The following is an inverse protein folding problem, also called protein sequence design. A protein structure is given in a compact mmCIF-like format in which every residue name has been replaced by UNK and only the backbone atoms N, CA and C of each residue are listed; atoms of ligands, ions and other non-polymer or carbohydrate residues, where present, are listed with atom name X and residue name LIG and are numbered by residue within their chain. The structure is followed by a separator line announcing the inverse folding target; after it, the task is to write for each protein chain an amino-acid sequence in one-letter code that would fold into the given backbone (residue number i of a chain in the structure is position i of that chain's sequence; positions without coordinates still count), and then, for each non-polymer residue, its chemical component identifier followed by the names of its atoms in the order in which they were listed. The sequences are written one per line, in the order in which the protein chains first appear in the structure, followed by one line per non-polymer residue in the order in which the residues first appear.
data_IF_807100208725
#
_entry.id   IF_807100208725
#
_cell.length_a   1.000
_cell.length_b   1.000
_cell.length_c   1.000
_cell.angle_alpha   90.00
_cell.angle_beta   90.00
_cell.angle_gamma   90.00
#
_symmetry.space_group_name_H-M   'P 1'
#
loop_
_entity.id
_entity.type
_entity.pdbx_description
1 polymer ?
#
# COMPACT_ATOMS: atom_id res chain seq x y z
N UNK A 1 29.53 15.01 -24.51
CA UNK A 1 28.00 15.05 -23.89
C UNK A 1 28.16 14.07 -22.86
N UNK A 2 28.25 13.68 -21.68
CA UNK A 2 28.30 12.95 -20.78
C UNK A 2 27.36 12.58 -20.03
N UNK A 3 26.33 12.12 -19.74
CA UNK A 3 25.41 11.51 -18.62
C UNK A 3 25.79 11.22 -17.25
N UNK A 4 25.72 12.35 -16.43
CA UNK A 4 25.89 12.04 -15.10
C UNK A 4 25.22 11.24 -14.51
N UNK A 5 25.90 9.84 -14.58
CA UNK A 5 24.98 8.98 -13.47
C UNK A 5 25.74 8.78 -12.10
N UNK A 6 24.84 9.09 -10.94
CA UNK A 6 25.27 9.02 -9.52
C UNK A 6 24.40 9.73 -8.91
N UNK A 7 23.06 9.80 -9.34
CA UNK A 7 22.08 9.95 -7.92
C UNK A 7 21.46 9.03 -7.51
N UNK A 8 22.29 9.15 -6.05
CA UNK A 8 22.55 7.93 -5.55
C UNK A 8 21.30 8.09 -5.06
N UNK A 9 20.15 6.97 -4.72
CA UNK A 9 18.70 7.25 -4.79
C UNK A 9 19.02 7.13 -3.35
N UNK A 10 18.43 7.84 -2.68
CA UNK A 10 18.34 8.34 -0.94
C UNK A 10 16.65 7.43 -0.53
N UNK A 11 17.29 6.17 0.03
CA UNK A 11 15.77 5.39 0.00
C UNK A 11 15.20 6.52 1.03
N UNK A 12 13.85 6.67 0.29
CA UNK A 12 12.91 6.88 1.15
C UNK A 12 12.97 6.95 2.43
N UNK A 13 12.11 7.91 3.50
CA UNK A 13 12.24 7.72 4.55
C UNK A 13 11.22 6.20 4.93
N UNK A 14 10.62 6.17 4.51
CA UNK A 14 9.43 5.28 4.26
C UNK A 14 10.04 3.69 3.98
N UNK A 15 11.16 3.71 3.57
CA UNK A 15 11.44 2.17 3.19
C UNK A 15 12.58 1.88 4.85
N UNK A 16 13.25 2.83 5.71
CA UNK A 16 13.86 2.59 6.66
C UNK A 16 12.98 2.18 7.62
N UNK A 17 11.69 2.97 7.78
CA UNK A 17 10.46 2.86 8.46
C UNK A 17 10.15 1.20 8.53
N UNK A 18 9.76 0.89 7.28
CA UNK A 18 9.61 -0.54 7.01
C UNK A 18 10.36 -1.51 7.82
N UNK A 19 11.51 -0.90 7.26
CA UNK A 19 13.09 -2.32 7.73
C UNK A 19 12.86 -2.13 8.90
N UNK A 20 12.75 -1.59 9.64
CA UNK A 20 12.82 -1.39 11.01
C UNK A 20 11.97 -1.88 11.98
N UNK A 21 10.81 -1.78 11.37
CA UNK A 21 9.26 -2.55 11.69
C UNK A 21 10.03 -4.39 11.32
N UNK A 22 10.14 -4.69 10.45
CA UNK A 22 10.56 -5.82 10.36
C UNK A 22 11.80 -6.31 10.98
N UNK A 23 12.68 -5.66 11.03
CA UNK A 23 13.98 -5.85 12.37
C UNK A 23 13.31 -6.08 13.38
N UNK A 24 12.45 -5.38 14.06
CA UNK A 24 11.88 -5.24 15.38
C UNK A 24 11.24 -6.89 15.72
N UNK A 25 9.98 -7.05 15.00
CA UNK A 25 9.69 -8.20 14.44
C UNK A 25 10.33 -9.25 14.38
N UNK A 26 11.23 -9.28 13.90
CA UNK A 26 12.21 -10.48 13.59
C UNK A 26 13.53 -10.56 14.85
N UNK A 27 13.35 -9.45 15.59
CA UNK A 27 14.06 -9.39 16.98
C UNK A 27 12.99 -10.15 18.29
N UNK A 28 11.95 -10.00 18.41
CA UNK A 28 10.60 -10.39 19.29
C UNK A 28 10.18 -12.24 18.67
N UNK A 29 10.20 -12.63 17.47
CA UNK A 29 10.50 -13.98 17.11
C UNK A 29 11.61 -15.00 17.76
N UNK A 30 13.00 -14.03 17.20
CA UNK A 30 14.53 -14.38 18.35
C UNK A 30 14.26 -14.78 19.23
N UNK A 31 13.89 -13.65 20.21
CA UNK A 31 13.37 -13.65 21.26
C UNK A 31 12.69 -15.07 22.45
N UNK A 32 11.90 -15.50 21.56
CA UNK A 32 10.39 -16.14 21.69
C UNK A 32 11.21 -17.21 21.27
N UNK A 33 12.00 -17.88 20.32
CA UNK A 33 12.73 -18.77 19.99
C UNK A 33 13.66 -19.43 20.80
N UNK A 34 14.56 -18.47 21.24
CA UNK A 34 15.90 -18.76 21.79
C UNK A 34 16.31 -18.45 23.19
N UNK A 35 15.11 -17.32 23.78
CA UNK A 35 14.73 -17.39 25.26
C UNK A 35 14.21 -18.17 25.98
N UNK A 36 13.16 -18.59 25.42
CA UNK A 36 11.66 -19.97 25.87
C UNK A 36 11.54 -19.16 27.15
N UNK A 37 10.55 -17.83 26.79
CA UNK A 37 10.42 -17.34 28.04
C UNK A 37 9.29 -18.54 28.61
N UNK A 38 9.52 -18.99 30.19
CA UNK A 38 8.32 -20.11 30.83
C UNK A 38 7.20 -19.18 30.80
N UNK A 39 6.93 -17.77 30.64
CA UNK A 39 5.71 -17.15 30.91
C UNK A 39 5.21 -17.26 29.44
N UNK A 40 3.93 -18.44 29.13
CA UNK A 40 3.12 -18.21 27.99
C UNK A 40 2.83 -16.68 27.55
N UNK A 41 2.16 -16.25 28.92
CA UNK A 41 1.49 -14.60 28.10
C UNK A 41 2.90 -13.69 27.64
N UNK A 42 3.79 -13.69 27.72
CA UNK A 42 4.47 -13.28 26.90
C UNK A 42 5.05 -13.77 25.87
N UNK A 43 5.46 -14.97 25.79
CA UNK A 43 5.60 -15.64 24.55
C UNK A 43 4.30 -15.26 23.17
N UNK A 44 2.92 -15.38 23.92
CA UNK A 44 1.93 -14.45 22.78
C UNK A 44 2.28 -13.04 22.39
N UNK A 45 2.48 -12.65 23.59
CA UNK A 45 2.52 -10.99 23.39
C UNK A 45 3.53 -10.81 22.12
N UNK A 46 5.15 -11.39 22.80
CA UNK A 46 5.95 -11.04 21.39
C UNK A 46 5.96 -11.75 20.31
N UNK A 47 5.11 -13.15 19.71
CA UNK A 47 4.18 -13.88 18.58
C UNK A 47 3.41 -12.49 17.98
N UNK A 48 2.20 -12.10 18.27
CA UNK A 48 1.23 -11.04 18.23
C UNK A 48 2.26 -9.70 17.85
N UNK A 49 3.13 -9.37 18.53
CA UNK A 49 3.96 -8.00 18.67
C UNK A 49 4.59 -8.57 17.41
N UNK A 50 5.22 -9.30 16.99
CA UNK A 50 6.06 -9.62 15.78
C UNK A 50 5.36 -10.05 14.72
N UNK A 51 4.14 -10.22 14.49
CA UNK A 51 3.29 -10.54 13.46
C UNK A 51 2.41 -8.62 12.96
N UNK A 52 1.84 -8.76 14.15
CA UNK A 52 1.44 -7.15 13.90
C UNK A 52 2.09 -5.95 13.61
N UNK A 53 3.06 -6.08 14.30
CA UNK A 53 3.90 -4.26 13.80
C UNK A 53 4.06 -4.58 12.70
N UNK A 54 4.79 -5.24 11.71
CA UNK A 54 4.71 -4.70 10.27
C UNK A 54 3.41 -4.60 9.30
N UNK A 55 2.50 -5.61 10.16
CA UNK A 55 1.31 -5.58 9.69
C UNK A 55 0.75 -3.98 9.57
N UNK A 56 0.60 -3.59 10.47
CA UNK A 56 0.16 -2.44 10.60
C UNK A 56 0.50 -1.21 10.08
N UNK A 57 1.89 -1.44 10.06
CA UNK A 57 3.17 -0.56 9.81
C UNK A 57 2.91 -0.21 7.99
N UNK A 58 2.21 -1.42 7.67
CA UNK A 58 2.32 -0.95 5.96
C UNK A 58 0.76 -1.03 5.91
N UNK A 59 -0.43 -1.24 6.76
CA UNK A 59 -1.89 -0.59 6.29
C UNK A 59 -1.31 0.76 6.91
N UNK A 60 -0.90 1.16 7.62
CA UNK A 60 -0.68 2.64 8.04
C UNK A 60 -0.27 3.29 7.18
N UNK A 61 1.15 3.12 6.29
CA UNK A 61 1.38 3.73 5.33
C UNK A 61 0.52 3.47 3.55
N UNK A 62 0.16 2.39 3.70
CA UNK A 62 -0.98 2.31 2.34
C UNK A 62 -2.13 3.54 2.80
N UNK A 63 -2.52 3.48 4.02
CA UNK A 63 -4.07 3.96 4.17
C UNK A 63 -3.47 5.83 4.32
N UNK A 64 -2.34 5.95 4.28
CA UNK A 64 -1.53 7.62 4.46
C UNK A 64 -1.44 7.70 2.80
N UNK A 65 -0.55 6.96 1.99
CA UNK A 65 -0.79 7.08 0.64
C UNK A 65 -1.98 7.58 -0.27
N UNK A 66 -2.80 6.50 0.37
CA UNK A 66 -4.27 6.86 0.16
C UNK A 66 -4.86 8.26 0.25
N UNK A 67 -5.05 8.56 1.39
CA UNK A 67 -4.88 9.67 2.05
C UNK A 67 -4.70 11.28 1.39
N UNK A 68 -3.00 10.86 1.29
CA UNK A 68 -1.91 12.39 0.59
C UNK A 68 -2.75 12.48 -0.87
N UNK A 69 -2.74 11.07 -1.85
CA UNK A 69 -3.21 11.61 -3.22
C UNK A 69 -4.62 11.83 -3.28
N UNK A 70 -5.82 11.23 -2.48
CA UNK A 70 -7.04 11.76 -2.26
C UNK A 70 -7.23 13.32 -2.10
N UNK A 71 -6.30 13.81 -1.36
CA UNK A 71 -5.93 15.14 -0.76
C UNK A 71 -6.26 15.90 -1.80
N UNK A 72 -5.55 15.91 -3.26
CA UNK A 72 -5.56 16.05 -4.48
C UNK A 72 -6.60 16.61 -5.01
N UNK A 73 -8.00 16.03 -4.78
CA UNK A 73 -9.10 15.98 -4.64
C UNK A 73 -9.60 16.34 -3.85
N UNK A 74 -10.93 17.69 -4.60
CA UNK A 74 -11.60 18.25 -3.75
C UNK A 74 -12.83 17.69 -3.01
N UNK A 75 -13.18 16.50 -4.04
CA UNK A 75 -14.39 15.61 -3.95
C UNK A 75 -13.90 14.50 -4.42
N UNK A 76 -14.88 13.04 -3.87
CA UNK A 76 -15.40 12.22 -5.12
C UNK A 76 -16.11 11.86 -6.09
N UNK A 77 -16.41 13.39 -6.61
CA UNK A 77 -17.20 13.75 -8.33
C UNK A 77 -15.67 14.28 -8.76
N UNK A 78 -14.78 14.40 -8.51
CA UNK A 78 -13.70 15.08 -9.26
C UNK A 78 -12.63 13.32 -9.13
N UNK A 79 -12.96 12.71 -8.61
CA UNK A 79 -12.36 11.48 -8.74
C UNK A 79 -13.10 10.81 -9.65
N UNK A 80 -14.13 10.72 -10.22
CA UNK A 80 -15.38 10.28 -11.10
C UNK A 80 -14.64 11.28 -12.42
N UNK A 81 -14.35 12.48 -12.46
CA UNK A 81 -14.12 13.10 -13.67
C UNK A 81 -12.73 12.48 -14.26
N UNK A 82 -11.38 11.47 -13.54
CA UNK A 82 -10.48 11.15 -13.61
C UNK A 82 -10.85 9.89 -14.74
N UNK A 83 -12.16 9.65 -14.76
CA UNK A 83 -12.88 8.47 -15.64
C UNK A 83 -13.74 8.98 -17.02
N UNK A 84 -13.05 9.90 -17.78
CA UNK A 84 -13.44 10.65 -18.27
C UNK A 84 -14.38 9.98 -19.55
N UNK A 85 -14.38 8.64 -19.66
CA UNK A 85 -15.48 7.88 -20.34
C UNK A 85 -15.76 6.79 -19.49
N UNK A 86 -17.21 7.17 -19.05
CA UNK A 86 -17.63 6.62 -18.10
C UNK A 86 -18.28 5.24 -18.40
N UNK A 87 -18.84 5.64 -19.65
CA UNK A 87 -19.90 4.55 -20.31
C UNK A 87 -18.58 3.30 -21.36
N UNK A 88 -17.33 3.76 -21.40
CA UNK A 88 -16.27 2.91 -22.13
C UNK A 88 -15.93 1.99 -20.71
N UNK A 89 -15.13 2.72 -19.60
CA UNK A 89 -14.86 1.87 -18.37
C UNK A 89 -16.20 1.03 -18.20
N UNK A 90 -17.16 1.47 -18.37
CA UNK A 90 -18.46 0.38 -17.99
C UNK A 90 -18.27 -1.03 -18.92
N UNK A 91 -18.26 -0.56 -19.96
CA UNK A 91 -18.29 -1.49 -21.21
C UNK A 91 -17.01 -2.69 -21.08
N UNK A 92 -15.66 -2.23 -21.13
CA UNK A 92 -14.57 -2.53 -20.36
C UNK A 92 -14.53 -3.54 -18.88
N UNK A 93 -15.23 -3.07 -18.13
CA UNK A 93 -15.65 -3.75 -17.05
C UNK A 93 -16.45 -5.01 -17.27
N UNK A 94 -17.60 -4.80 -17.92
CA UNK A 94 -18.57 -5.56 -18.16
C UNK A 94 -18.06 -6.78 -19.43
N UNK A 95 -17.08 -6.57 -20.26
CA UNK A 95 -16.82 -7.38 -20.94
C UNK A 95 -15.21 -7.80 -20.50
N UNK A 96 -14.51 -7.15 -20.20
CA UNK A 96 -13.17 -7.87 -19.79
C UNK A 96 -13.03 -7.80 -18.42
N UNK A 97 -14.09 -7.81 -17.91
CA UNK A 97 -13.80 -7.77 -15.72
C UNK A 97 -13.09 -6.52 -15.38
N UNK A 98 -13.45 -6.48 -14.18
CA UNK A 98 -13.10 -5.25 -13.02
C UNK A 98 -11.83 -5.59 -13.03
N UNK A 99 -10.93 -6.19 -13.25
CA UNK A 99 -9.44 -6.11 -12.86
C UNK A 99 -8.47 -5.62 -14.49
N UNK A 100 -9.84 -5.98 -15.46
CA UNK A 100 -8.51 -5.09 -16.67
C UNK A 100 -9.27 -3.71 -16.71
N UNK A 101 -10.00 -3.11 -16.64
CA UNK A 101 -10.39 -1.96 -16.41
C UNK A 101 -9.91 -0.97 -15.51
N UNK A 102 -9.64 -1.48 -14.18
CA UNK A 102 -8.50 -0.74 -13.35
C UNK A 102 -7.36 -1.09 -13.55
N UNK A 103 -6.56 -2.05 -14.35
CA UNK A 103 -5.10 -1.68 -14.65
C UNK A 103 -5.30 -1.07 -16.08
N UNK A 104 -6.27 -0.66 -16.37
CA UNK A 104 -6.64 0.61 -17.68
C UNK A 104 -6.44 1.89 -16.81
N UNK A 105 -7.06 2.25 -16.18
CA UNK A 105 -7.00 3.10 -15.03
C UNK A 105 -6.09 3.57 -14.26
N UNK A 106 -4.98 2.38 -14.03
CA UNK A 106 -3.77 2.81 -13.37
C UNK A 106 -2.67 2.58 -13.95
N UNK A 107 -2.66 2.67 -15.55
CA UNK A 107 -1.95 3.01 -16.84
C UNK A 107 -1.98 4.15 -16.82
N UNK A 108 -3.25 4.72 -17.24
CA UNK A 108 -3.55 6.16 -17.12
C UNK A 108 -3.34 6.93 -15.86
N UNK A 109 -3.29 6.65 -14.65
CA UNK A 109 -2.86 7.37 -13.46
C UNK A 109 -2.11 6.44 -12.80
N UNK A 110 -0.77 6.33 -13.35
CA UNK A 110 0.04 5.16 -12.21
C UNK A 110 0.59 5.97 -10.65
N UNK A 111 -0.24 6.65 -9.75
CA UNK A 111 0.26 7.10 -9.07
C UNK A 111 -1.25 6.98 -8.17
N UNK A 112 -2.00 6.59 -8.91
CA UNK A 112 -3.62 6.22 -8.10
C UNK A 112 -3.38 4.55 -7.13
N UNK A 113 -4.10 4.91 -6.05
CA UNK A 113 -3.85 3.81 -5.25
C UNK A 113 -4.66 2.87 -5.61
N UNK A 114 -4.33 0.90 -5.95
CA UNK A 114 -5.16 0.16 -6.37
C UNK A 114 -6.25 0.07 -5.18
N UNK A 115 -6.90 0.05 -4.45
CA UNK A 115 -7.89 -0.33 -3.77
C UNK A 115 -8.70 1.22 -4.15
N UNK A 116 -8.66 2.24 -4.37
CA UNK A 116 -8.98 3.15 -4.77
C UNK A 116 -10.20 3.01 -6.30
N UNK A 117 -9.00 2.95 -6.85
CA UNK A 117 -9.17 2.45 -8.68
C UNK A 117 -9.78 1.01 -8.60
N UNK A 118 -10.33 0.15 -7.88
CA UNK A 118 -11.19 -0.83 -7.33
C UNK A 118 -12.59 0.02 -7.08
N UNK A 119 -12.68 0.40 -6.43
CA UNK A 119 -13.56 1.23 -5.52
C UNK A 119 -14.24 2.06 -6.49
N UNK A 120 -13.55 2.69 -7.65
CA UNK A 120 -14.18 4.02 -8.58
C UNK A 120 -14.70 2.73 -9.44
N UNK A 121 -14.17 1.47 -10.03
CA UNK A 121 -14.20 0.94 -11.50
C UNK A 121 -15.63 0.15 -11.02
N UNK A 122 -15.64 0.02 -9.85
CA UNK A 122 -16.68 -1.06 -8.87
C UNK A 122 -18.36 0.15 -8.43
N UNK A 123 -17.91 1.26 -8.54
CA UNK A 123 -18.76 2.80 -8.13
C UNK A 123 -19.86 3.05 -9.55
N UNK A 124 -19.37 2.54 -10.94
CA UNK A 124 -19.87 2.71 -12.06
C UNK A 124 -20.86 2.15 -12.76
#
# INVERSE_FOLDING_TARGET
MSPRAGGGARPSRTTWIRAALWCAGLACYYVAFFHQPDNVALLLALFLLGAFLPGWGEGYAQRRRRTEWAAQFASAEELRLLVTDEAEFRRLRDEKGVLAAVRRLRRAHPRCPLPLALELVQSL
#
